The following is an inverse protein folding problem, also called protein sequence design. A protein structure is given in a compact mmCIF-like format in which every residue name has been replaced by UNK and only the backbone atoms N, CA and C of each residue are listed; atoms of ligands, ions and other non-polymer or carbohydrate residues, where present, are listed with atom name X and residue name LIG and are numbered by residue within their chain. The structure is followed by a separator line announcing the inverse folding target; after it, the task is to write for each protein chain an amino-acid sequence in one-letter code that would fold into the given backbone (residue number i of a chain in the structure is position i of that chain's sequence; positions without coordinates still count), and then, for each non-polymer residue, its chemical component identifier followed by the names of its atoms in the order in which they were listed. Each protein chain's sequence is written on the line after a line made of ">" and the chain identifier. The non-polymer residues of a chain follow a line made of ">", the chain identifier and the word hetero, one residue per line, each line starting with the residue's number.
data_IF_257172587221
#
_entry.id   IF_257172587221
#
_cell.length_a   1.000
_cell.length_b   1.000
_cell.length_c   1.000
_cell.angle_alpha   90.00
_cell.angle_beta   90.00
_cell.angle_gamma   90.00
#
_symmetry.space_group_name_H-M   'P 1'
#
loop_
_entity.id
_entity.type
_entity.pdbx_description
1 polymer ?
#
# COMPACT_ATOMS: atom_id res chain seq x y z
N UNK A 1 5.55 -9.74 -9.45
CA UNK A 1 5.55 -9.61 -8.39
C UNK A 1 4.22 -10.39 -8.07
N UNK A 2 4.47 -11.25 -6.63
CA UNK A 2 3.37 -12.24 -6.52
C UNK A 2 3.04 -11.23 -5.35
N UNK A 3 1.67 -11.91 -4.28
CA UNK A 3 0.96 -11.11 -3.51
C UNK A 3 2.13 -10.70 -2.04
N UNK A 4 2.64 -11.57 -2.03
CA UNK A 4 3.64 -12.10 -0.69
C UNK A 4 4.87 -11.01 -0.72
N UNK A 5 5.24 -10.65 -1.78
CA UNK A 5 6.08 -9.21 -2.25
C UNK A 5 5.53 -7.86 -1.95
N UNK A 6 4.19 -8.21 -2.73
CA UNK A 6 3.28 -6.49 -2.77
C UNK A 6 3.47 -6.38 -1.08
N UNK A 7 2.59 -6.89 -0.73
CA UNK A 7 2.36 -7.30 0.83
C UNK A 7 3.82 -6.84 2.07
N UNK A 8 5.11 -7.27 1.47
CA UNK A 8 6.18 -6.75 2.07
C UNK A 8 6.74 -5.82 1.86
N UNK A 9 6.11 -5.29 0.75
CA UNK A 9 6.78 -3.33 0.55
C UNK A 9 5.99 -2.71 1.45
N UNK A 10 4.15 -3.34 1.35
CA UNK A 10 3.47 -2.02 1.70
C UNK A 10 3.85 -2.08 3.84
N UNK A 11 4.28 -3.40 4.29
CA UNK A 11 4.92 -3.71 4.94
C UNK A 11 6.03 -2.66 5.48
N UNK A 12 6.82 -3.01 4.90
CA UNK A 12 7.86 -1.69 4.84
C UNK A 12 7.73 -0.38 4.98
N UNK A 13 7.11 0.36 4.13
CA UNK A 13 6.65 1.55 4.21
C UNK A 13 5.95 1.59 5.41
N UNK A 14 4.92 0.98 5.99
CA UNK A 14 4.27 1.42 7.28
C UNK A 14 5.09 0.62 8.73
N UNK A 15 6.44 0.41 8.31
CA UNK A 15 7.17 -0.37 9.23
C UNK A 15 6.37 -1.20 9.90
N UNK A 16 5.87 -2.30 9.31
CA UNK A 16 5.38 -3.17 10.24
C UNK A 16 6.11 -4.65 10.03
N UNK A 17 5.84 -5.25 10.98
CA UNK A 17 6.55 -6.99 10.79
C UNK A 17 6.13 -7.40 9.70
N UNK A 18 6.53 -8.75 8.94
CA UNK A 18 5.86 -9.20 8.05
C UNK A 18 4.99 -10.09 8.10
N UNK A 19 4.03 -10.74 7.37
CA UNK A 19 3.06 -11.47 8.03
C UNK A 19 2.59 -10.25 8.88
N UNK A 20 2.05 -9.40 8.82
CA UNK A 20 1.20 -8.51 9.99
C UNK A 20 0.06 -8.15 8.90
N UNK A 21 0.07 -7.60 7.18
CA UNK A 21 -0.88 -7.01 6.78
C UNK A 21 -1.09 -8.23 5.46
N UNK A 22 -2.95 -8.07 5.29
CA UNK A 22 -4.10 -9.05 4.79
C UNK A 22 -4.07 -8.45 4.00
N UNK A 23 -4.67 -8.64 2.71
CA UNK A 23 -5.20 -8.40 1.47
C UNK A 23 -6.79 -7.61 1.97
N UNK A 24 -7.91 -8.18 2.99
CA UNK A 24 -8.76 -7.97 3.52
C UNK A 24 -8.86 -6.90 4.84
N UNK A 25 -7.51 -7.00 5.24
CA UNK A 25 -7.25 -6.01 6.31
C UNK A 25 -8.17 -4.67 5.87
N UNK A 26 -8.86 -3.97 7.24
CA UNK A 26 -9.26 -2.37 6.04
C UNK A 26 -8.23 -1.37 7.20
N UNK A 27 -7.80 -0.19 5.86
CA UNK A 27 -6.84 0.46 6.14
C UNK A 27 -7.21 1.07 7.27
N UNK A 28 -8.64 1.99 7.99
CA UNK A 28 -9.22 2.53 8.99
C UNK A 28 -8.83 1.55 10.09
N UNK A 29 -8.49 0.41 10.12
CA UNK A 29 -7.63 -0.32 11.34
C UNK A 29 -6.34 -0.31 11.36
N UNK A 30 -5.68 -0.02 10.87
CA UNK A 30 -4.41 -0.02 10.76
C UNK A 30 -3.54 1.78 10.97
N UNK A 31 -3.13 2.25 12.14
CA UNK A 31 -2.68 3.07 12.39
C UNK A 31 -1.45 3.95 11.83
N UNK A 32 -0.81 2.41 11.39
CA UNK A 32 0.38 2.85 10.25
C UNK A 32 -0.23 3.57 9.13
N UNK A 33 -1.12 3.47 8.79
CA UNK A 33 -0.95 3.82 7.44
C UNK A 33 -2.09 5.37 7.20
N UNK A 34 -1.31 6.41 7.41
CA UNK A 34 -1.53 8.17 7.52
C UNK A 34 -0.45 8.22 6.47
N UNK A 35 -0.51 9.64 6.49
CA UNK A 35 -0.49 10.65 5.26
C UNK A 35 1.08 10.26 5.25
N UNK A 36 1.72 9.84 6.09
CA UNK A 36 3.65 9.45 5.86
C UNK A 36 3.42 8.30 5.01
N UNK A 37 2.79 7.38 5.49
CA UNK A 37 2.65 6.10 4.60
C UNK A 37 2.08 6.23 3.38
N UNK A 38 1.41 6.86 3.09
CA UNK A 38 0.44 7.65 1.82
C UNK A 38 1.73 7.98 1.01
N UNK A 39 2.45 8.77 1.31
CA UNK A 39 3.41 9.09 0.62
C UNK A 39 3.98 8.37 -0.20
N UNK A 40 5.04 7.52 1.05
CA UNK A 40 5.88 6.76 0.79
C UNK A 40 5.47 5.84 -0.60
N UNK A 41 4.02 5.64 -0.47
CA UNK A 41 3.73 4.46 -1.54
C UNK A 41 3.97 5.33 -2.76
N UNK A 42 2.85 6.52 -2.52
CA UNK A 42 3.03 7.36 -4.12
C UNK A 42 4.65 7.16 -4.74
N UNK A 43 5.26 7.60 -3.93
CA UNK A 43 6.74 7.48 -4.10
C UNK A 43 7.42 5.89 -4.72
N UNK A 44 7.38 4.94 -3.78
CA UNK A 44 7.22 3.58 -4.35
C UNK A 44 6.38 3.33 -5.57
N UNK A 45 5.36 3.47 -5.80
CA UNK A 45 4.37 3.77 -7.10
C UNK A 45 5.40 4.18 -8.38
N UNK A 46 5.36 5.11 -8.31
CA UNK A 46 6.72 5.94 -9.14
C UNK A 46 7.41 5.31 -9.66
N UNK A 47 7.93 5.00 -8.47
CA UNK A 47 9.98 4.68 -8.45
C UNK A 47 9.94 2.61 -9.16
N UNK A 48 8.92 1.99 -8.51
CA UNK A 48 9.17 0.74 -9.03
C UNK A 48 7.75 0.30 -9.85
N UNK A 49 6.87 0.99 -9.86
CA UNK A 49 5.84 0.47 -11.07
C UNK A 49 5.62 1.52 -12.55
N UNK A 50 6.39 2.80 -12.28
CA UNK A 50 6.13 3.54 -13.08
C UNK A 50 4.86 4.16 -13.24
N UNK A 51 4.10 3.93 -12.26
CA UNK A 51 2.84 4.72 -12.08
C UNK A 51 2.55 5.98 -11.00
N UNK A 52 1.49 7.00 -11.53
CA UNK A 52 1.19 8.29 -10.71
C UNK A 52 0.03 8.01 -9.86
N UNK A 53 -0.02 7.70 -8.66
CA UNK A 53 -1.36 7.74 -7.86
C UNK A 53 -1.64 9.42 -7.74
N UNK A 54 -2.87 9.65 -7.62
CA UNK A 54 -3.18 11.04 -6.79
C UNK A 54 -4.08 10.24 -5.65
N UNK A 55 -4.03 11.94 -4.51
CA UNK A 55 -4.81 11.47 -3.40
C UNK A 55 -6.35 11.37 -3.21
N UNK A 56 -7.00 11.33 -5.03
CA UNK A 56 -8.06 11.15 -4.75
C UNK A 56 -8.40 9.63 -4.58
N UNK A 57 -7.34 8.60 -5.42
CA UNK A 57 -7.43 7.53 -5.26
C UNK A 57 -6.71 6.43 -4.18
N UNK A 58 -6.21 7.13 -2.97
CA UNK A 58 -5.92 7.14 -1.92
C UNK A 58 -6.97 7.18 -0.71
N UNK A 59 -7.70 8.28 -0.95
CA UNK A 59 -8.76 8.51 -0.53
C UNK A 59 -10.03 7.34 -0.64
N UNK A 60 -9.65 6.59 -2.13
CA UNK A 60 -10.95 6.13 -2.29
C UNK A 60 -10.24 4.62 -1.51
N UNK A 61 -9.28 4.18 -1.23
CA UNK A 61 -8.70 2.92 -0.91
C UNK A 61 -9.51 2.63 0.38
N UNK A 62 -9.54 1.34 0.66
CA UNK A 62 -11.03 1.03 1.57
C UNK A 62 -10.06 -0.80 2.06
N UNK A 63 -9.29 -0.87 1.67
CA UNK A 63 -8.68 -2.32 1.99
C UNK A 63 -7.76 -2.53 1.53
N UNK A 64 -6.51 -3.35 2.22
CA UNK A 64 -5.24 -2.98 1.76
C UNK A 64 -5.07 -3.73 -0.05
N UNK A 65 -6.35 -4.80 0.15
CA UNK A 65 -7.02 -5.19 -1.57
C UNK A 65 -6.62 -4.09 -2.36
N UNK A 66 -7.48 -3.14 -2.30
CA UNK A 66 -7.57 -1.94 -3.07
C UNK A 66 -5.83 -1.40 -2.95
N UNK A 67 -5.50 -1.62 -2.60
CA UNK A 67 -3.74 -0.47 -3.08
C UNK A 67 -2.88 -2.12 -3.68
N UNK A 68 -3.26 -3.36 -3.37
CA UNK A 68 -2.71 -3.92 -4.02
C UNK A 68 -2.85 -4.25 -5.62
N UNK A 69 -4.56 -4.03 -5.98
CA UNK A 69 -4.87 -4.18 -7.14
C UNK A 69 -3.90 -2.87 -8.00
N UNK A 70 -3.26 -1.79 -7.22
CA UNK A 70 -2.48 -1.13 -8.55
C UNK A 70 -1.13 -0.98 -8.52
N UNK A 71 -0.45 -2.18 -7.53
CA UNK A 71 0.72 -2.73 -7.58
C UNK A 71 0.67 -3.52 -8.91
N UNK A 72 0.53 -2.99 -10.20
CA UNK A 72 0.95 -4.27 -11.78
C UNK A 72 1.64 -3.21 -12.41
N UNK A 73 2.51 -3.68 -13.06
CA UNK A 73 3.36 -2.91 -14.23
C UNK A 73 2.23 -3.66 -15.37
#
# INVERSE_FOLDING_TARGET
>A
MDIKEKLAKLEDIMDLDKGTLRPETLLEDIEEWDSLAALSYVVMMADDFGKTITGAEIRAFKTVQDILNTMEK
#
